data_IF_502023293729
#
_entry.id   IF_502023293729
#
_cell.length_a   1.000
_cell.length_b   1.000
_cell.length_c   1.000
_cell.angle_alpha   90.00
_cell.angle_beta   90.00
_cell.angle_gamma   90.00
#
_symmetry.space_group_name_H-M   'P 1'
#
loop_
_entity.id
_entity.type
_entity.pdbx_description
1 polymer ?
#
# COMPACT_ATOMS: atom_id res chain seq x y z
N UNK A 1 -11.20 -5.57 1.13
CA UNK A 1 -10.00 -6.26 1.27
C UNK A 1 -9.89 -6.30 2.62
N UNK A 2 -8.90 -7.30 2.84
CA UNK A 2 -8.38 -7.39 4.43
C UNK A 2 -7.22 -7.82 4.05
N UNK A 3 -6.17 -6.89 4.99
CA UNK A 3 -4.52 -6.93 4.94
C UNK A 3 -3.82 -7.03 6.09
N UNK A 4 -2.82 -7.95 6.44
CA UNK A 4 -2.10 -7.74 7.80
C UNK A 4 -0.87 -6.79 7.26
N UNK A 5 -0.14 -6.17 8.14
CA UNK A 5 1.06 -5.65 8.52
C UNK A 5 1.42 -5.66 9.64
N UNK A 6 2.31 -6.38 10.12
CA UNK A 6 2.85 -5.80 11.53
C UNK A 6 2.15 -6.31 13.02
N UNK A 7 1.22 -7.31 12.95
CA UNK A 7 0.05 -7.39 13.40
C UNK A 7 -0.71 -5.88 13.38
N UNK A 8 -0.95 -5.72 12.45
CA UNK A 8 -2.45 -4.60 12.30
C UNK A 8 -3.01 -5.20 11.40
N UNK A 9 -4.53 -5.41 11.35
CA UNK A 9 -5.41 -5.41 10.40
C UNK A 9 -5.97 -4.68 9.43
N UNK A 10 -5.85 -4.17 8.49
CA UNK A 10 -6.40 -3.10 7.70
C UNK A 10 -7.72 -3.57 7.51
N UNK A 11 -8.90 -2.75 6.61
CA UNK A 11 -10.07 -3.44 6.20
C UNK A 11 -10.64 -2.38 5.69
N UNK A 12 -11.21 -2.36 4.65
CA UNK A 12 -12.13 -1.63 3.70
C UNK A 12 -11.63 -1.64 2.24
N UNK A 13 -12.06 -0.48 1.19
CA UNK A 13 -11.83 -0.52 -0.28
C UNK A 13 -10.29 -0.69 -0.83
N UNK A 14 -9.93 -0.90 -1.54
CA UNK A 14 -8.06 -0.56 -1.54
C UNK A 14 -7.41 0.66 -0.84
N UNK A 15 -8.43 1.98 -1.68
CA UNK A 15 -7.79 3.19 -1.15
C UNK A 15 -8.19 3.54 0.52
N UNK A 16 -8.79 3.07 0.92
CA UNK A 16 -9.38 3.62 2.25
C UNK A 16 -8.16 2.73 3.23
N UNK A 17 -7.90 1.83 2.53
CA UNK A 17 -6.65 0.88 3.39
C UNK A 17 -5.17 1.61 3.02
N UNK A 18 -5.09 1.99 1.93
CA UNK A 18 -4.17 2.99 1.93
C UNK A 18 -4.06 3.96 2.25
N UNK A 19 -5.06 4.85 2.44
CA UNK A 19 -5.03 6.02 3.31
C UNK A 19 -5.11 6.00 4.82
N UNK A 20 -5.71 5.02 5.36
CA UNK A 20 -5.04 4.53 6.63
C UNK A 20 -3.86 4.29 7.05
N UNK A 21 -3.00 3.55 6.04
CA UNK A 21 -1.22 3.30 6.48
C UNK A 21 -0.48 4.92 6.45
N UNK A 22 -1.49 5.64 5.45
CA UNK A 22 -0.63 6.49 4.56
C UNK A 22 -0.43 7.76 5.91
N UNK A 23 -1.88 7.58 6.89
CA UNK A 23 -2.10 8.41 8.15
C UNK A 23 -0.91 8.05 9.25
N UNK A 24 -0.71 6.67 9.62
CA UNK A 24 -0.17 6.26 10.25
C UNK A 24 1.66 6.51 9.58
N UNK A 25 1.67 6.22 8.68
CA UNK A 25 3.64 6.49 8.39
C UNK A 25 3.43 7.96 8.53
N UNK A 26 2.96 8.74 7.92
CA UNK A 26 3.40 10.25 7.77
C UNK A 26 2.72 11.04 8.52
N UNK A 27 1.69 11.08 9.32
CA UNK A 27 0.38 12.14 9.80
C UNK A 27 -0.04 12.93 8.13
N UNK A 28 -0.88 13.33 8.55
CA UNK A 28 -1.87 14.02 6.97
C UNK A 28 -0.95 15.13 6.43
N UNK A 29 0.06 15.56 7.13
CA UNK A 29 0.59 16.85 6.98
C UNK A 29 1.97 16.31 5.88
N UNK A 30 2.21 15.24 5.84
CA UNK A 30 4.03 15.36 4.88
C UNK A 30 3.84 15.38 3.21
N UNK A 31 3.06 14.17 3.10
CA UNK A 31 2.72 14.23 1.48
C UNK A 31 1.08 15.00 1.44
N UNK A 32 0.86 15.24 0.39
CA UNK A 32 -0.27 15.98 0.38
C UNK A 32 -1.91 14.97 -0.41
N UNK A 33 -0.70 14.02 -1.32
CA UNK A 33 -1.80 13.07 -2.10
C UNK A 33 -1.67 11.51 -1.95
N UNK A 34 -2.37 10.62 -1.97
CA UNK A 34 -2.47 9.41 -1.88
C UNK A 34 -1.40 8.59 -2.90
N UNK A 35 -1.30 9.39 -4.44
CA UNK A 35 -0.57 8.99 -5.10
C UNK A 35 1.11 8.78 -5.00
N UNK A 36 1.82 10.37 -3.80
CA UNK A 36 3.20 10.51 -3.45
C UNK A 36 3.06 9.47 -2.64
N UNK A 37 2.46 9.19 -1.52
CA UNK A 37 2.57 8.12 -0.51
C UNK A 37 2.82 6.60 -1.72
N UNK A 38 1.79 6.02 -2.73
CA UNK A 38 2.20 5.15 -3.24
C UNK A 38 3.11 4.83 -3.48
N UNK A 39 3.43 5.92 -4.31
CA UNK A 39 5.14 6.06 -5.27
C UNK A 39 6.43 5.30 -4.03
N UNK A 40 6.23 6.25 -2.96
CA UNK A 40 7.39 6.58 -1.95
C UNK A 40 7.17 4.72 -1.69
N UNK A 41 6.24 4.75 -1.33
CA UNK A 41 5.98 2.77 -0.99
C UNK A 41 6.66 1.80 -1.66
N UNK A 42 6.15 2.36 -3.09
CA UNK A 42 7.20 1.17 -4.17
C UNK A 42 8.28 1.33 -4.15
N UNK A 43 8.95 2.87 -4.12
CA UNK A 43 10.38 2.85 -3.69
C UNK A 43 11.13 2.83 -2.63
N UNK A 44 10.63 2.50 -2.08
CA UNK A 44 11.07 1.55 -0.65
C UNK A 44 11.31 0.18 -0.59
N UNK A 45 9.56 -0.50 -1.22
CA UNK A 45 9.97 -1.78 -1.55
C UNK A 45 10.84 -2.38 -2.30
N UNK A 46 11.24 -1.39 -3.68
CA UNK A 46 12.28 -1.33 -4.40
C UNK A 46 13.45 -1.38 -4.15
N UNK A 47 14.31 -0.78 -3.63
CA UNK A 47 14.82 -0.27 -2.47
C UNK A 47 15.66 -1.12 -1.20
N UNK A 48 14.77 -1.80 -0.79
CA UNK A 48 15.01 -2.58 0.23
C UNK A 48 14.82 -3.78 0.56
N UNK A 49 13.37 -4.48 -0.29
CA UNK A 49 13.70 -5.94 -0.39
C UNK A 49 13.51 -6.16 -2.12
N UNK A 50 14.48 -5.00 -2.94
CA UNK A 50 14.57 -5.77 -4.23
C UNK A 50 13.51 -6.32 -5.15
N UNK A 51 12.31 -5.78 -4.54
CA UNK A 51 10.80 -6.09 -5.98
C UNK A 51 10.25 -5.21 -6.86
N UNK A 52 9.92 -5.46 -7.18
CA UNK A 52 9.17 -4.05 -8.32
C UNK A 52 7.48 -4.64 -7.98
N UNK A 53 6.47 -3.12 -7.70
CA UNK A 53 5.16 -3.57 -7.85
C UNK A 53 4.67 -2.04 -8.90
N UNK A 54 4.37 -2.91 -9.67
CA UNK A 54 3.65 -1.99 -10.98
C UNK A 54 2.34 -1.59 -11.14
N UNK A 55 2.58 -0.28 -10.15
CA UNK A 55 1.39 0.30 -9.87
C UNK A 55 0.65 1.31 -11.21
N UNK A 56 1.32 0.96 -12.45
CA UNK A 56 0.48 1.86 -13.73
C UNK A 56 -0.78 1.03 -13.87
N UNK A 57 -1.80 2.20 -13.76
CA UNK A 57 -3.25 2.31 -13.54
C UNK A 57 -3.88 3.50 -13.61
N UNK A 58 -5.09 3.28 -14.18
CA UNK A 58 -6.01 4.79 -14.51
C UNK A 58 -6.47 5.80 -13.32
N UNK A 59 -6.93 4.96 -12.31
CA UNK A 59 -7.54 5.34 -11.05
C UNK A 59 -6.32 4.83 -9.80
N UNK A 60 -7.35 5.52 -8.95
CA UNK A 60 -6.37 5.62 -7.52
C UNK A 60 -6.55 4.07 -6.92
N UNK A 61 -7.68 3.98 -6.79
CA UNK A 61 -8.47 2.43 -6.40
C UNK A 61 -7.71 1.48 -6.98
N UNK A 62 -7.20 1.31 -8.43
CA UNK A 62 -6.51 0.08 -9.02
C UNK A 62 -4.96 0.26 -9.00
N UNK A 63 -4.42 1.37 -8.22
CA UNK A 63 -3.42 1.83 -7.72
C UNK A 63 -2.77 1.18 -6.62
N UNK A 64 -4.34 1.95 -5.70
CA UNK A 64 -4.21 1.03 -4.25
C UNK A 64 -4.24 -0.63 -3.97
N UNK A 65 -5.07 -1.07 -4.79
CA UNK A 65 -5.05 -2.51 -5.11
C UNK A 65 -3.95 -3.09 -5.62
N UNK A 66 -3.29 -2.83 -6.60
CA UNK A 66 -1.68 -3.33 -7.11
C UNK A 66 -0.67 -2.72 -5.88
N UNK A 67 -0.40 -1.92 -5.27
CA UNK A 67 0.34 -1.47 -4.65
C UNK A 67 0.25 -2.61 -3.27
N UNK A 68 -1.00 -2.95 -2.69
CA UNK A 68 -1.98 -3.65 -1.49
C UNK A 68 -1.12 -5.22 -2.42
N UNK A 69 -1.80 -5.78 -3.49
CA UNK A 69 -1.29 -7.22 -4.03
C UNK A 69 0.20 -7.32 -3.97
N UNK A 70 0.95 -6.47 -4.61
CA UNK A 70 2.80 -6.31 -4.63
C UNK A 70 3.01 -6.20 -3.02
N UNK A 71 2.52 -5.46 -1.72
CA UNK A 71 3.11 -5.99 -0.81
C UNK A 71 2.81 -7.27 -0.38
N UNK A 72 1.95 -8.02 -0.43
CA UNK A 72 1.87 -9.49 -0.47
C UNK A 72 2.46 -10.59 -1.22
N UNK A 73 2.93 -9.89 -2.34
CA UNK A 73 3.89 -10.56 -3.14
C UNK A 73 5.29 -10.73 -2.61
N UNK A 74 5.48 -9.34 -2.03
CA UNK A 74 6.88 -9.01 -1.53
C UNK A 74 6.85 -9.64 -0.69
N UNK A 75 5.79 -10.74 0.21
CA UNK A 75 5.99 -10.79 1.51
C UNK A 75 5.92 -10.03 2.90
N UNK A 76 5.73 -9.04 2.25
CA UNK A 76 5.57 -7.67 3.19
C UNK A 76 4.10 -7.72 4.29
N UNK A 77 3.20 -7.96 3.29
CA UNK A 77 1.79 -7.92 4.14
C UNK A 77 1.01 -9.43 3.84
N UNK A 78 0.43 -10.14 4.27
CA UNK A 78 -0.35 -11.13 4.18
C UNK A 78 -2.16 -10.79 4.03
N UNK A 79 -2.24 -11.14 2.73
CA UNK A 79 -4.06 -11.15 2.40
C UNK A 79 -4.91 -12.01 3.44
N UNK A 80 -5.59 -11.61 4.09
CA UNK A 80 -6.62 -12.64 4.89
C UNK A 80 -8.07 -12.74 4.05
N UNK A 81 -7.84 -13.80 3.96
CA UNK A 81 -8.72 -14.83 3.20
C UNK A 81 -9.93 -15.17 4.32
N UNK A 82 -11.48 -14.66 3.85
CA UNK A 82 -12.46 -15.29 4.36
C UNK A 82 -12.53 -16.58 4.10
#
# INVERSE_FOLDING_TARGET
MRVMMNDRVYSGSPEAVVDEMWNECFHRDTLNHIEEYIAYVVGNVFKFAGFGIDINARTIEEKSRRLLDGLVAAGIASKIEN
#
